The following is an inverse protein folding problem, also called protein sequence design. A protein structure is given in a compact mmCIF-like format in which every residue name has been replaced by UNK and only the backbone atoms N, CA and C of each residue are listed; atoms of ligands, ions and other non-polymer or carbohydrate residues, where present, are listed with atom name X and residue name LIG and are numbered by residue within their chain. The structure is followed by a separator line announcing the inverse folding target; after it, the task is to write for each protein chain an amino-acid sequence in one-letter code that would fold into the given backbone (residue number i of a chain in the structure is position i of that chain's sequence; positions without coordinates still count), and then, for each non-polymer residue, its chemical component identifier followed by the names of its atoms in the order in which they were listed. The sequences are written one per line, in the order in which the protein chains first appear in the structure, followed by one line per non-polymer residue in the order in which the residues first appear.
data_IF_638524811132
#
_entry.id   IF_638524811132
#
_cell.length_a   1.000
_cell.length_b   1.000
_cell.length_c   1.000
_cell.angle_alpha   90.00
_cell.angle_beta   90.00
_cell.angle_gamma   90.00
#
_symmetry.space_group_name_H-M   'P 1'
#
loop_
_entity.id
_entity.type
_entity.pdbx_description
1 polymer ?
#
# COMPACT_ATOMS: atom_id res chain seq x y z
N UNK A 1 -27.22 -14.11 20.41
CA UNK A 1 -26.53 -13.49 19.25
C UNK A 1 -26.06 -13.95 17.64
N UNK A 2 -26.08 -13.64 17.26
CA UNK A 2 -25.56 -14.17 15.79
C UNK A 2 -24.18 -14.53 16.13
N UNK A 3 -23.76 -16.19 15.94
CA UNK A 3 -22.28 -15.96 15.69
C UNK A 3 -21.87 -15.93 13.94
N UNK A 4 -22.07 -14.87 13.72
CA UNK A 4 -21.67 -14.82 12.00
C UNK A 4 -20.11 -14.15 12.42
N UNK A 5 -19.46 -14.56 11.78
CA UNK A 5 -18.13 -14.56 11.40
C UNK A 5 -17.55 -13.59 10.52
N UNK A 6 -18.44 -13.57 9.71
CA UNK A 6 -18.57 -12.73 8.30
C UNK A 6 -19.83 -11.59 8.39
N UNK A 7 -19.95 -10.38 8.07
CA UNK A 7 -21.39 -10.04 7.50
C UNK A 7 -21.26 -9.34 6.49
N UNK A 8 -22.43 -9.39 5.64
CA UNK A 8 -22.63 -8.64 4.37
C UNK A 8 -22.34 -7.02 4.72
N UNK A 9 -21.53 -6.59 3.50
CA UNK A 9 -21.89 -4.82 3.61
C UNK A 9 -22.22 -4.72 2.63
N UNK A 10 -22.63 -3.36 2.40
CA UNK A 10 -23.23 -2.50 0.71
C UNK A 10 -21.89 -2.99 0.15
N UNK A 11 -23.11 -3.05 -0.92
CA UNK A 11 -22.03 -3.96 -2.56
C UNK A 11 -21.13 -2.56 -2.73
N UNK A 12 -20.64 -2.93 -3.72
CA UNK A 12 -19.53 -1.94 -4.22
C UNK A 12 -20.30 -1.02 -5.66
N UNK A 13 -20.07 0.21 -5.67
CA UNK A 13 -20.18 0.73 -6.40
C UNK A 13 -20.40 0.22 -7.98
N UNK A 14 -19.10 -0.36 -8.26
CA UNK A 14 -18.42 -1.35 -8.95
C UNK A 14 -17.74 -2.50 -9.14
N UNK A 15 -17.30 -3.19 -9.90
CA UNK A 15 -16.72 -4.50 -10.07
C UNK A 15 -14.94 -4.10 -9.17
N UNK A 16 -14.35 -4.62 -8.50
CA UNK A 16 -12.49 -4.58 -8.16
C UNK A 16 -12.29 -5.61 -8.37
N UNK A 17 -10.83 -5.10 -9.39
CA UNK A 17 -10.15 -5.92 -9.48
C UNK A 17 -8.44 -5.68 -8.87
N UNK A 18 -7.85 -6.05 -8.43
CA UNK A 18 -6.43 -5.83 -8.18
C UNK A 18 -6.59 -4.47 -6.99
N UNK A 19 -7.56 -3.81 -6.72
CA UNK A 19 -7.84 -2.51 -5.83
C UNK A 19 -6.73 -2.33 -5.26
N UNK A 20 -6.55 -1.15 -4.33
CA UNK A 20 -5.48 -0.72 -3.48
C UNK A 20 -6.34 0.21 -2.56
N UNK A 21 -6.29 -0.15 -1.48
CA UNK A 21 -7.49 0.45 -0.15
C UNK A 21 -6.26 0.74 0.93
N UNK A 22 -6.70 1.53 1.32
CA UNK A 22 -5.83 2.44 2.13
C UNK A 22 -6.83 2.99 3.53
N UNK A 23 -6.47 2.76 4.90
CA UNK A 23 -7.61 3.10 5.99
C UNK A 23 -7.03 3.85 6.48
N UNK A 24 -8.21 4.71 6.65
CA UNK A 24 -8.21 6.34 7.28
C UNK A 24 -9.58 6.72 8.14
N UNK A 25 -9.25 6.91 9.46
CA UNK A 25 -10.37 6.93 10.30
C UNK A 25 -11.42 6.19 10.51
N UNK A 26 -12.95 6.56 10.21
CA UNK A 26 -13.75 5.88 9.81
C UNK A 26 -13.73 5.02 8.45
N UNK A 27 -13.04 5.26 7.03
CA UNK A 27 -12.82 5.49 5.93
C UNK A 27 -11.92 4.42 5.46
N UNK A 28 -12.59 3.66 4.37
CA UNK A 28 -11.48 2.75 3.44
C UNK A 28 -11.45 3.67 2.06
N UNK A 29 -10.38 3.99 1.90
CA UNK A 29 -9.63 4.72 0.43
C UNK A 29 -9.59 4.09 -0.47
N UNK A 30 -10.61 3.36 -1.27
CA UNK A 30 -10.20 2.87 -2.36
C UNK A 30 -9.86 3.32 -3.74
N UNK A 31 -8.56 3.28 -4.22
CA UNK A 31 -7.46 3.36 -5.27
C UNK A 31 -7.47 3.36 -6.40
N UNK A 32 -8.52 3.01 -7.33
CA UNK A 32 -8.55 2.36 -8.56
C UNK A 32 -7.89 0.71 -8.26
N UNK A 33 -8.18 0.26 -9.99
CA UNK A 33 -7.95 -1.71 -10.07
C UNK A 33 -7.89 -1.51 -11.18
N UNK A 34 -7.41 -2.56 -11.74
CA UNK A 34 -7.39 -3.07 -13.00
C UNK A 34 -8.43 -2.78 -14.08
N UNK A 35 -8.37 -1.65 -14.82
CA UNK A 35 -9.40 -1.67 -15.61
C UNK A 35 -10.41 -0.37 -15.24
N UNK A 36 -10.06 -0.09 -13.77
CA UNK A 36 -11.10 0.83 -12.95
C UNK A 36 -10.22 2.57 -12.69
N UNK A 37 -10.43 3.30 -12.96
CA UNK A 37 -9.95 4.51 -12.74
C UNK A 37 -10.50 5.73 -11.52
N UNK A 38 -11.91 5.12 -11.35
CA UNK A 38 -12.24 5.65 -10.10
C UNK A 38 -11.65 5.45 -8.57
N UNK A 39 -11.93 6.30 -7.57
CA UNK A 39 -11.46 6.56 -6.34
C UNK A 39 -12.77 6.55 -5.42
N UNK A 40 -12.63 5.96 -4.39
CA UNK A 40 -13.86 5.88 -3.28
C UNK A 40 -13.58 6.09 -1.99
N UNK A 41 -14.21 6.56 -1.56
CA UNK A 41 -14.23 6.36 -0.01
C UNK A 41 -15.27 5.48 0.72
N UNK A 42 -15.44 4.20 1.31
CA UNK A 42 -16.12 3.82 2.13
C UNK A 42 -16.19 4.12 3.39
N UNK A 43 -17.48 4.87 3.95
CA UNK A 43 -17.23 5.33 5.49
C UNK A 43 -18.04 3.71 5.97
N UNK A 44 -17.06 3.22 7.22
CA UNK A 44 -17.40 2.25 8.02
C UNK A 44 -18.37 2.07 8.74
N UNK A 45 -18.97 3.40 9.22
CA UNK A 45 -19.93 3.74 10.38
C UNK A 45 -21.23 3.95 9.67
N UNK A 46 -21.14 4.50 8.48
CA UNK A 46 -22.33 4.66 7.12
C UNK A 46 -22.89 3.60 6.68
N UNK A 47 -21.54 2.84 6.47
CA UNK A 47 -21.92 1.92 5.44
C UNK A 47 -22.48 2.15 4.07
N UNK A 48 -21.69 3.66 3.23
CA UNK A 48 -21.83 4.35 2.12
C UNK A 48 -20.56 4.27 1.80
N UNK A 49 -20.83 4.60 0.19
CA UNK A 49 -19.41 5.12 -0.69
C UNK A 49 -20.02 6.45 -1.25
N UNK A 50 -18.99 7.43 -1.48
CA UNK A 50 -18.33 8.53 -1.97
C UNK A 50 -17.36 8.18 -3.40
N UNK A 51 -17.86 8.86 -4.09
CA UNK A 51 -16.96 9.23 -5.12
C UNK A 51 -15.65 10.09 -4.66
N UNK A 52 -14.49 10.30 -5.25
CA UNK A 52 -13.65 11.20 -4.47
C UNK A 52 -12.78 11.90 -5.81
N UNK A 53 -12.73 10.99 -6.68
CA UNK A 53 -11.78 11.51 -8.17
C UNK A 53 -11.17 10.28 -9.27
N UNK A 54 -10.63 10.29 -10.07
CA UNK A 54 -10.48 9.32 -11.03
C UNK A 54 -8.77 9.56 -10.89
N UNK A 55 -8.38 8.46 -11.16
CA UNK A 55 -6.74 8.59 -11.35
C UNK A 55 -6.92 9.48 -13.35
N UNK A 56 -5.87 9.91 -13.66
CA UNK A 56 -5.36 10.65 -15.51
C UNK A 56 -5.75 9.72 -16.41
N UNK A 57 -6.25 10.10 -17.13
CA UNK A 57 -6.87 9.29 -18.41
C UNK A 57 -5.50 8.82 -19.24
N UNK A 58 -4.67 9.09 -19.24
CA UNK A 58 -3.39 8.41 -19.49
C UNK A 58 -2.71 7.34 -18.80
N UNK A 59 -3.17 6.89 -17.45
CA UNK A 59 -2.44 6.05 -16.73
C UNK A 59 -3.92 5.01 -16.93
N UNK A 60 -2.96 3.67 -17.20
CA UNK A 60 -3.19 2.64 -17.04
C UNK A 60 -3.09 1.97 -15.74
N UNK A 61 -4.05 1.01 -14.77
CA UNK A 61 -3.34 0.58 -13.30
C UNK A 61 -3.63 -0.73 -13.64
N UNK A 62 -2.40 -1.45 -13.53
CA UNK A 62 -2.15 -3.03 -13.71
C UNK A 62 -1.36 -3.10 -12.84
N UNK A 63 -1.78 -3.66 -11.65
CA UNK A 63 -0.96 -3.97 -10.08
C UNK A 63 0.00 -2.75 -9.51
N UNK A 64 -0.72 -1.81 -9.49
CA UNK A 64 0.59 -1.00 -9.03
C UNK A 64 -0.15 -0.95 -7.37
N UNK A 65 0.86 -0.28 -6.71
CA UNK A 65 1.04 -0.01 -5.44
C UNK A 65 0.35 1.17 -4.98
N UNK A 66 0.08 1.20 -3.84
CA UNK A 66 -0.67 2.61 -3.14
C UNK A 66 -0.30 2.52 -1.36
N UNK A 67 0.12 3.33 -0.98
CA UNK A 67 0.68 3.98 0.80
C UNK A 67 0.26 5.25 0.66
N UNK A 68 0.33 5.06 2.08
CA UNK A 68 -0.18 6.31 2.85
C UNK A 68 1.16 6.95 3.67
N UNK A 69 1.82 8.06 3.22
CA UNK A 69 2.98 8.87 3.69
C UNK A 69 2.14 9.03 5.47
N UNK A 70 3.16 9.02 5.73
CA UNK A 70 3.08 9.50 7.37
C UNK A 70 3.95 10.84 7.70
N UNK A 71 2.81 11.40 7.55
CA UNK A 71 2.98 12.67 8.54
C UNK A 71 3.40 13.55 9.99
N UNK A 72 4.49 13.88 10.06
CA UNK A 72 4.31 14.37 11.71
C UNK A 72 3.33 15.45 12.34
N UNK A 73 2.23 15.97 11.29
CA UNK A 73 1.98 17.03 12.13
C UNK A 73 0.39 15.97 12.23
N UNK A 74 -0.10 15.59 13.54
CA UNK A 74 -1.26 15.05 13.98
C UNK A 74 -2.41 16.11 13.76
N UNK A 75 -2.35 17.40 13.70
CA UNK A 75 -3.37 18.50 13.66
C UNK A 75 -3.92 18.56 12.52
N UNK A 76 -3.41 17.86 11.50
CA UNK A 76 -3.97 17.93 10.19
C UNK A 76 -4.95 17.10 9.71
N UNK A 77 -6.18 17.14 9.27
CA UNK A 77 -7.49 16.67 8.55
C UNK A 77 -7.10 15.99 6.85
N UNK A 78 -5.96 16.21 6.23
CA UNK A 78 -5.47 15.37 5.16
C UNK A 78 -4.63 14.77 5.56
N UNK A 79 -4.60 13.54 4.65
CA UNK A 79 -3.32 12.50 4.48
C UNK A 79 -2.66 12.84 3.15
N UNK A 80 -1.38 11.89 2.74
CA UNK A 80 -0.43 12.07 1.28
C UNK A 80 -0.73 10.87 1.05
N UNK A 81 -1.37 10.34 0.27
CA UNK A 81 -1.31 9.08 -0.60
C UNK A 81 -0.17 9.43 -1.88
N UNK A 82 0.47 8.01 -2.16
CA UNK A 82 1.57 7.93 -3.12
C UNK A 82 1.25 6.53 -3.71
N UNK A 83 0.66 6.83 -5.54
CA UNK A 83 0.79 5.66 -5.98
C UNK A 83 1.84 5.63 -7.10
N UNK A 84 2.31 3.93 -7.55
CA UNK A 84 3.15 4.20 -7.77
C UNK A 84 3.52 2.71 -9.15
N UNK A 85 4.06 2.61 -9.19
CA UNK A 85 4.63 1.29 -10.47
C UNK A 85 3.86 0.85 -10.65
N UNK A 86 3.27 -0.70 -10.88
CA UNK A 86 2.66 -1.50 -11.48
C UNK A 86 3.31 -1.39 -12.93
N UNK A 87 2.40 -2.73 -14.02
CA UNK A 87 3.27 -2.62 -15.02
C UNK A 87 3.24 -1.67 -16.29
N UNK A 88 2.78 -0.30 -16.07
CA UNK A 88 2.37 0.43 -17.00
C UNK A 88 2.67 1.35 -15.69
N UNK A 89 3.81 1.37 -14.94
CA UNK A 89 4.46 2.52 -14.54
C UNK A 89 3.86 4.11 -14.79
N UNK A 90 3.61 4.30 -13.37
CA UNK A 90 3.34 6.02 -13.01
C UNK A 90 4.35 6.61 -11.61
N UNK A 91 4.17 7.31 -11.12
CA UNK A 91 4.38 7.80 -9.63
C UNK A 91 3.31 9.25 -9.85
N UNK A 92 2.14 9.06 -9.52
CA UNK A 92 1.33 9.96 -8.67
C UNK A 92 1.02 10.34 -6.96
N UNK A 93 0.82 11.58 -6.64
CA UNK A 93 0.58 11.57 -5.28
C UNK A 93 -0.66 12.39 -5.10
N UNK A 94 -1.68 12.16 -3.74
CA UNK A 94 -2.69 13.09 -3.82
C UNK A 94 -2.90 13.05 -2.18
N UNK A 95 -3.21 14.86 -2.43
CA UNK A 95 -3.76 15.09 -1.01
C UNK A 95 -4.95 15.07 -0.50
N UNK A 96 -5.19 13.49 0.46
CA UNK A 96 -6.92 13.30 0.17
C UNK A 96 -7.35 13.69 1.54
N UNK A 97 -8.16 14.76 1.45
CA UNK A 97 -9.22 15.39 2.56
C UNK A 97 -10.65 14.99 2.55
N UNK A 98 -10.93 13.94 3.55
CA UNK A 98 -12.18 13.50 3.74
C UNK A 98 -13.73 14.18 3.27
N UNK A 99 -14.20 13.33 2.10
CA UNK A 99 -15.01 13.88 1.67
C UNK A 99 -16.57 13.54 2.36
N UNK A 100 -16.56 12.89 3.72
CA UNK A 100 -17.31 13.30 4.66
C UNK A 100 -17.47 14.28 5.37
N UNK A 101 -16.26 15.07 5.82
CA UNK A 101 -16.08 16.31 6.62
C UNK A 101 -17.32 17.87 6.25
N UNK A 102 -18.46 17.04 7.44
CA UNK A 102 -18.98 19.19 6.78
C UNK A 102 -18.25 20.56 7.19
N UNK A 103 -18.51 21.01 5.69
CA UNK A 103 -17.13 21.94 5.41
C UNK A 103 -17.96 23.74 6.04
N UNK A 104 -17.70 23.67 7.53
CA UNK A 104 -17.96 24.43 7.87
C UNK A 104 -16.73 25.54 8.79
N UNK A 105 -15.58 24.36 8.86
CA UNK A 105 -14.04 24.90 9.15
C UNK A 105 -13.28 25.15 8.58
N UNK A 106 -13.76 25.30 7.02
CA UNK A 106 -13.00 25.92 5.92
C UNK A 106 -12.42 27.49 6.26
N UNK A 107 -12.02 27.82 7.28
CA UNK A 107 -10.99 28.68 7.30
C UNK A 107 -10.19 29.13 6.04
N UNK A 108 -10.87 30.89 5.80
CA UNK A 108 -10.36 31.79 5.27
C UNK A 108 -8.95 31.81 5.38
N UNK A 109 -8.25 30.56 4.70
CA UNK A 109 -7.03 30.36 3.97
C UNK A 109 -7.19 29.67 2.15
N UNK A 110 -7.50 31.30 1.61
CA UNK A 110 -7.23 31.03 0.21
C UNK A 110 -5.79 30.12 -0.38
N UNK A 111 -6.24 29.19 -0.93
CA UNK A 111 -6.26 28.56 -2.10
C UNK A 111 -6.65 27.48 -3.15
N UNK A 112 -7.03 29.11 -3.97
CA UNK A 112 -7.47 28.11 -5.53
C UNK A 112 -6.39 27.26 -5.93
N UNK A 113 -5.23 26.77 -5.41
CA UNK A 113 -4.10 26.22 -5.68
C UNK A 113 -3.87 24.74 -5.36
N UNK A 114 -4.59 24.54 -4.39
CA UNK A 114 -4.54 22.72 -3.77
C UNK A 114 -5.41 21.96 -4.26
N UNK A 115 -4.94 21.18 -4.91
CA UNK A 115 -5.59 20.13 -5.80
C UNK A 115 -5.98 19.12 -5.07
N UNK A 116 -6.61 19.20 -3.83
CA UNK A 116 -7.38 18.19 -3.28
C UNK A 116 -8.05 17.14 -4.44
N UNK A 117 -7.65 16.09 -3.44
CA UNK A 117 -8.64 14.58 -3.86
C UNK A 117 -8.28 14.42 -5.36
N UNK A 118 -7.34 14.86 -5.53
CA UNK A 118 -6.81 15.17 -6.96
C UNK A 118 -5.32 13.82 -7.03
N UNK A 119 -5.31 13.19 -8.24
CA UNK A 119 -3.92 12.62 -8.57
C UNK A 119 -3.12 13.81 -9.55
N UNK A 120 -1.81 13.89 -9.13
CA UNK A 120 -0.95 14.91 -9.31
C UNK A 120 0.34 14.17 -10.06
N UNK A 121 0.80 14.18 -11.12
CA UNK A 121 2.49 13.92 -10.93
C UNK A 121 3.53 14.16 -9.66
N UNK A 122 3.73 13.48 -9.00
CA UNK A 122 4.87 13.76 -8.73
C UNK A 122 6.04 14.10 -8.94
N UNK A 123 6.39 15.25 -8.38
CA UNK A 123 7.73 16.01 -9.39
C UNK A 123 8.70 16.63 -8.50
N UNK A 124 9.79 16.77 -8.56
CA UNK A 124 10.91 17.62 -8.27
C UNK A 124 10.91 19.17 -8.37
N UNK A 125 11.84 19.77 -7.69
CA UNK A 125 12.00 21.45 -7.28
C UNK A 125 11.45 22.11 -8.81
N UNK A 126 11.91 21.63 -9.93
CA UNK A 126 11.93 21.67 -10.88
C UNK A 126 10.97 21.58 -11.90
N UNK A 127 9.73 20.69 -11.41
CA UNK A 127 8.79 20.35 -11.79
C UNK A 127 8.85 19.11 -13.31
N UNK A 128 10.13 18.30 -12.56
CA UNK A 128 10.39 16.95 -13.79
C UNK A 128 9.88 15.99 -12.61
N UNK A 129 9.22 15.04 -13.55
CA UNK A 129 8.09 13.66 -13.08
C UNK A 129 9.28 13.10 -12.41
N UNK A 130 9.27 12.30 -11.63
CA UNK A 130 9.73 11.62 -10.53
C UNK A 130 9.54 10.13 -10.56
N UNK A 131 10.24 9.43 -11.24
CA UNK A 131 9.66 8.19 -11.24
C UNK A 131 10.39 6.91 -10.48
N UNK A 132 9.59 6.10 -9.64
CA UNK A 132 9.56 5.06 -8.69
C UNK A 132 9.90 3.77 -9.38
N UNK A 133 10.92 3.83 -9.86
CA UNK A 133 11.39 2.11 -10.55
C UNK A 133 11.83 2.15 -11.43
N UNK A 134 12.94 1.15 -12.41
CA UNK A 134 14.29 1.67 -12.92
C UNK A 134 13.34 0.68 -14.55
N UNK A 135 13.62 1.13 -15.42
CA UNK A 135 13.36 1.15 -16.71
C UNK A 135 13.19 -0.40 -17.08
N UNK A 136 13.79 -1.19 -16.81
CA UNK A 136 13.67 -2.75 -17.44
C UNK A 136 13.16 -3.32 -16.36
N UNK A 137 12.97 -3.22 -14.89
CA UNK A 137 12.20 -3.86 -13.97
C UNK A 137 10.89 -3.96 -13.88
N UNK A 138 10.14 -5.01 -14.07
CA UNK A 138 8.66 -5.40 -13.85
C UNK A 138 8.30 -5.08 -12.32
N UNK A 139 7.27 -4.39 -12.27
CA UNK A 139 7.13 -3.52 -11.15
C UNK A 139 5.11 -4.29 -10.85
N UNK A 140 4.87 -5.02 -11.41
CA UNK A 140 3.63 -5.40 -11.59
C UNK A 140 3.03 -6.36 -10.24
N UNK A 141 2.31 -6.04 -9.75
CA UNK A 141 1.89 -6.41 -8.52
C UNK A 141 2.94 -6.33 -7.15
N UNK A 142 3.61 -5.35 -7.08
CA UNK A 142 4.93 -5.05 -5.96
C UNK A 142 3.58 -4.19 -5.28
N UNK A 143 4.32 -4.56 -3.89
CA UNK A 143 4.09 -4.34 -2.36
C UNK A 143 5.15 -3.23 -2.23
N UNK A 144 5.10 -2.30 -1.09
CA UNK A 144 5.38 -1.20 -0.44
C UNK A 144 5.08 -1.25 1.01
N UNK A 145 6.29 -0.99 2.23
CA UNK A 145 5.82 -0.68 3.17
C UNK A 145 6.32 0.70 3.48
N UNK A 146 5.95 1.50 4.56
CA UNK A 146 6.77 2.86 4.98
C UNK A 146 7.08 2.50 6.81
N UNK A 147 8.31 3.43 6.78
CA UNK A 147 8.46 3.14 8.12
C UNK A 147 10.16 3.41 8.05
N UNK A 148 11.19 3.34 8.91
CA UNK A 148 12.92 4.26 9.00
C UNK A 148 12.48 5.30 10.18
N UNK A 149 13.31 5.84 10.53
CA UNK A 149 13.27 7.35 10.99
C UNK A 149 12.80 8.27 11.29
N UNK A 150 12.99 8.03 9.21
CA UNK A 150 12.21 9.27 8.63
C UNK A 150 11.26 8.84 7.15
N UNK A 151 10.48 7.81 7.50
CA UNK A 151 9.76 6.73 6.63
C UNK A 151 10.92 6.66 5.25
N UNK A 152 12.20 6.66 5.41
CA UNK A 152 13.35 5.85 4.83
C UNK A 152 13.61 4.79 4.12
N UNK A 153 12.42 3.79 4.46
CA UNK A 153 12.82 2.33 3.83
C UNK A 153 13.06 2.43 2.50
N UNK A 154 14.75 2.24 2.38
CA UNK A 154 15.14 1.56 0.85
C UNK A 154 14.92 2.64 -0.60
N UNK A 155 13.72 3.66 -0.14
CA UNK A 155 13.64 4.75 -0.89
C UNK A 155 13.77 5.73 -0.37
N UNK A 156 14.33 7.07 0.13
CA UNK A 156 14.34 8.45 0.19
C UNK A 156 13.16 9.29 -0.48
N UNK A 157 12.24 9.47 0.41
CA UNK A 157 10.78 10.20 -0.21
C UNK A 157 11.09 11.87 -0.19
N UNK A 158 12.50 12.70 0.16
CA UNK A 158 12.74 13.84 0.28
C UNK A 158 13.55 13.70 -0.64
N UNK A 159 14.40 13.08 -1.25
CA UNK A 159 15.76 12.83 -2.23
C UNK A 159 15.80 12.06 -3.93
N UNK A 160 14.27 11.39 -3.26
CA UNK A 160 13.25 10.75 -4.27
C UNK A 160 14.70 9.77 -5.02
N UNK A 161 15.52 9.15 -4.42
CA UNK A 161 16.58 8.40 -4.90
C UNK A 161 16.19 7.19 -3.95
N UNK A 162 16.85 5.97 -4.25
CA UNK A 162 17.18 4.59 -3.29
C UNK A 162 18.12 4.98 -2.78
N UNK A 163 18.46 4.63 -2.09
CA UNK A 163 19.06 4.18 -0.10
C UNK A 163 19.62 3.26 -0.87
N UNK A 164 19.50 2.32 -1.16
CA UNK A 164 19.92 0.68 -1.27
C UNK A 164 19.15 -0.26 -2.10
N UNK A 165 19.87 -1.18 -2.71
CA UNK A 165 19.23 -2.47 -3.54
C UNK A 165 19.19 -3.38 -3.08
N UNK A 166 18.57 -4.86 -3.48
CA UNK A 166 19.08 -6.34 -2.74
C UNK A 166 18.19 -6.83 -3.63
N UNK A 167 18.52 -7.90 -4.46
CA UNK A 167 18.06 -8.86 -4.90
C UNK A 167 17.39 -10.22 -3.83
N UNK A 168 15.91 -10.54 -4.02
CA UNK A 168 15.80 -11.35 -2.31
C UNK A 168 16.01 -12.67 -3.00
N UNK A 169 16.54 -13.15 -2.19
CA UNK A 169 17.05 -14.72 -2.31
C UNK A 169 15.75 -15.72 -2.94
N UNK A 170 15.38 -15.77 -4.07
CA UNK A 170 14.11 -16.28 -4.23
C UNK A 170 14.02 -17.05 -5.71
N UNK A 171 14.09 -18.54 -5.44
CA UNK A 171 14.08 -19.29 -6.95
C UNK A 171 12.12 -19.01 -8.03
N UNK A 172 11.45 -18.51 -7.12
CA UNK A 172 10.61 -18.11 -8.15
C UNK A 172 10.16 -16.28 -8.06
N UNK A 173 9.63 -16.12 -9.59
CA UNK A 173 9.05 -14.85 -9.30
C UNK A 173 8.57 -13.97 -8.81
N UNK A 174 8.47 -12.73 -7.68
CA UNK A 174 7.41 -12.78 -6.79
C UNK A 174 6.54 -11.34 -7.65
N UNK A 175 5.51 -11.50 -7.13
CA UNK A 175 4.15 -10.52 -7.51
C UNK A 175 3.24 -10.88 -6.97
N UNK A 176 2.14 -9.45 -6.88
CA UNK A 176 1.01 -9.59 -6.05
C UNK A 176 1.31 -11.03 -4.62
N UNK A 177 2.47 -10.42 -4.09
CA UNK A 177 2.97 -11.15 -2.96
C UNK A 177 2.31 -10.33 -1.75
N UNK A 178 2.73 -11.13 -0.30
CA UNK A 178 2.40 -10.03 0.66
C UNK A 178 3.30 -9.69 1.49
N UNK A 179 3.50 -8.50 1.59
CA UNK A 179 4.61 -7.70 2.44
C UNK A 179 3.95 -7.06 3.13
N UNK A 180 4.36 -7.25 4.99
CA UNK A 180 4.15 -6.23 5.48
C UNK A 180 5.46 -5.91 6.75
N UNK A 181 5.50 -4.83 7.25
CA UNK A 181 6.05 -4.82 8.53
C UNK A 181 6.27 -5.16 9.79
N UNK A 182 6.71 -5.88 10.33
CA UNK A 182 6.42 -6.78 11.47
C UNK A 182 6.96 -5.75 12.66
N UNK A 183 6.47 -4.37 12.72
CA UNK A 183 6.95 -3.28 13.79
C UNK A 183 5.95 -3.02 15.09
N UNK A 184 6.09 -3.71 16.09
CA UNK A 184 5.56 -3.00 17.38
C UNK A 184 5.29 -1.99 17.29
N UNK A 185 5.93 -0.81 16.82
CA UNK A 185 5.45 0.19 16.68
C UNK A 185 4.11 0.73 16.28
N UNK A 186 3.47 -0.13 15.81
CA UNK A 186 2.23 0.36 15.56
C UNK A 186 0.78 1.55 16.69
N UNK A 187 1.85 0.96 18.10
CA UNK A 187 1.39 2.15 19.44
C UNK A 187 1.90 3.63 18.81
N UNK A 188 1.92 4.51 18.74
CA UNK A 188 1.82 5.17 18.82
C UNK A 188 3.24 6.24 20.40
N UNK A 189 4.06 5.12 20.40
CA UNK A 189 4.85 5.29 21.50
C UNK A 189 6.44 6.02 20.79
N UNK A 190 6.15 7.46 21.51
CA UNK A 190 7.59 8.46 21.44
C UNK A 190 8.82 7.60 20.69
N UNK A 191 9.53 7.20 19.66
CA UNK A 191 10.44 6.69 19.58
C UNK A 191 11.95 6.91 20.27
N UNK A 192 11.56 5.72 21.92
CA UNK A 192 13.10 6.19 22.47
C UNK A 192 14.19 5.40 21.72
N UNK A 193 15.09 6.45 21.61
CA UNK A 193 16.40 5.82 20.61
C UNK A 193 16.98 5.11 21.99
N UNK A 194 16.78 3.94 21.58
CA UNK A 194 17.52 2.45 21.91
C UNK A 194 18.37 2.04 20.88
N UNK A 195 19.28 2.38 20.58
CA UNK A 195 20.67 1.88 19.68
C UNK A 195 21.00 0.69 19.35
N UNK A 196 19.47 0.07 18.85
CA UNK A 196 20.23 -0.80 17.14
C UNK A 196 18.39 -0.64 16.65
N UNK A 197 18.07 0.11 15.50
CA UNK A 197 16.61 -0.19 14.69
C UNK A 197 16.95 -1.37 13.67
N UNK A 198 16.94 -2.51 14.09
CA UNK A 198 16.05 -3.61 13.13
C UNK A 198 14.82 -3.17 12.78
N UNK A 199 14.84 -3.45 11.79
CA UNK A 199 13.12 -3.18 10.76
C UNK A 199 13.17 -4.67 10.22
N UNK A 200 12.12 -5.19 11.00
CA UNK A 200 11.74 -6.75 9.99
C UNK A 200 10.77 -6.41 9.69
N UNK A 201 10.79 -7.03 8.03
CA UNK A 201 9.72 -7.40 7.47
C UNK A 201 9.39 -8.72 7.11
N UNK A 202 8.15 -9.18 6.42
CA UNK A 202 7.58 -10.52 6.28
C UNK A 202 7.01 -10.44 4.99
N UNK A 203 7.68 -11.10 4.06
CA UNK A 203 6.87 -11.34 2.61
C UNK A 203 7.28 -12.91 2.53
N UNK A 204 5.48 -12.97 1.61
CA UNK A 204 4.97 -14.45 1.50
C UNK A 204 4.71 -14.33 -0.06
N UNK A 205 4.81 -15.43 -0.88
CA UNK A 205 4.60 -15.00 -2.16
C UNK A 205 4.79 -16.52 -2.56
N UNK A 206 4.19 -17.54 -3.00
CA UNK A 206 4.01 -18.70 -3.64
C UNK A 206 4.89 -19.91 -2.07
N UNK A 207 5.50 -20.56 -2.61
CA UNK A 207 6.45 -21.30 -1.60
C UNK A 207 7.46 -19.97 -1.04
N UNK A 208 7.78 -19.31 -0.90
CA UNK A 208 8.59 -18.10 -0.77
C UNK A 208 8.13 -17.53 0.70
N UNK A 209 8.57 -18.10 1.61
CA UNK A 209 8.31 -16.77 2.67
C UNK A 209 9.96 -16.52 3.58
N UNK A 210 9.81 -15.41 3.52
CA UNK A 210 10.69 -14.52 3.77
C UNK A 210 10.79 -13.57 5.21
N UNK A 211 11.74 -14.15 5.83
CA UNK A 211 11.79 -13.13 7.01
C UNK A 211 13.21 -11.98 6.71
N UNK A 212 12.96 -10.88 6.28
CA UNK A 212 13.57 -9.54 6.27
C UNK A 212 14.00 -8.61 7.29
N UNK A 213 15.24 -8.15 7.49
CA UNK A 213 16.02 -7.28 8.49
C UNK A 213 16.58 -6.71 7.58
N UNK A 214 16.27 -5.33 8.00
CA UNK A 214 16.93 -3.97 7.74
C UNK A 214 17.56 -3.39 8.87
N UNK A 215 19.05 -3.24 8.93
CA UNK A 215 19.72 -2.54 10.04
C UNK A 215 19.98 -1.21 9.26
N UNK A 216 19.35 0.15 9.73
CA UNK A 216 19.39 1.39 8.52
C UNK A 216 20.33 2.43 8.86
N UNK A 217 21.53 2.07 10.21
CA UNK A 217 22.54 2.53 10.36
C UNK A 217 23.64 2.50 9.58
N UNK A 218 23.35 0.56 9.23
CA UNK A 218 25.06 0.14 8.39
C UNK A 218 24.26 -0.20 6.87
N UNK A 219 23.00 0.13 6.63
CA UNK A 219 22.20 -0.49 5.35
C UNK A 219 22.74 -1.43 4.97
N UNK A 220 22.59 -2.86 5.45
CA UNK A 220 22.73 -3.90 5.70
C UNK A 220 21.10 -4.68 5.66
N UNK A 221 20.74 -5.85 4.73
CA UNK A 221 19.88 -6.67 4.67
C UNK A 221 20.28 -8.36 5.18
N UNK A 222 19.94 -8.88 6.17
CA UNK A 222 19.79 -9.54 6.25
C UNK A 222 18.05 -10.80 6.00
N UNK A 223 18.90 -11.90 5.30
CA UNK A 223 17.37 -12.59 5.00
C UNK A 223 17.84 -14.07 5.42
N UNK A 224 16.15 -14.45 5.66
CA UNK A 224 15.99 -15.48 6.88
C UNK A 224 14.65 -16.44 6.35
N UNK A 225 14.93 -17.21 5.56
CA UNK A 225 13.69 -18.33 5.21
C UNK A 225 12.78 -18.60 6.13
N UNK A 226 11.54 -18.68 5.67
CA UNK A 226 10.36 -18.73 6.73
C UNK A 226 9.72 -20.02 5.79
N UNK A 227 9.35 -21.27 6.94
CA UNK A 227 8.42 -21.92 6.15
C UNK A 227 7.16 -21.60 6.04
N UNK A 228 6.58 -21.82 4.87
CA UNK A 228 5.49 -21.42 4.08
C UNK A 228 4.18 -22.47 4.36
N UNK A 229 2.95 -21.98 4.54
CA UNK A 229 2.09 -23.47 5.29
C UNK A 229 1.79 -23.98 3.71
N UNK A 230 1.54 -25.16 3.82
CA UNK A 230 0.93 -26.03 2.44
C UNK A 230 0.25 -25.43 1.42
N UNK A 231 -0.94 -25.16 2.39
CA UNK A 231 -2.35 -24.54 2.20
C UNK A 231 -2.12 -23.25 1.50
N UNK A 232 -1.10 -22.53 1.30
CA UNK A 232 -0.96 -20.98 0.99
C UNK A 232 0.11 -21.19 -0.47
N UNK A 233 0.94 -22.41 0.17
CA UNK A 233 2.25 -22.31 -0.78
C UNK A 233 2.18 -22.30 -2.38
N UNK A 234 0.60 -22.71 -2.86
CA UNK A 234 0.73 -22.72 -4.05
C UNK A 234 0.22 -21.08 -4.68
N UNK A 235 -0.33 -20.49 -3.89
CA UNK A 235 -1.07 -19.42 -4.37
C UNK A 235 -0.66 -18.17 -4.14
N UNK A 236 -0.57 -17.03 -4.95
CA UNK A 236 -0.52 -15.59 -4.77
C UNK A 236 -1.30 -14.41 -4.79
N UNK A 237 -1.71 -13.22 -5.42
CA UNK A 237 -3.24 -12.53 -5.37
C UNK A 237 -4.05 -12.71 -4.24
N UNK A 238 -3.43 -13.32 -2.81
CA UNK A 238 -4.04 -13.33 -1.79
C UNK A 238 -4.81 -11.44 -1.19
N UNK A 239 -5.78 -11.09 -0.82
CA UNK A 239 -5.71 -10.25 0.19
C UNK A 239 -5.12 -10.57 1.47
N UNK A 240 -4.54 -9.33 1.92
CA UNK A 240 -4.13 -9.96 3.20
C UNK A 240 -4.36 -8.46 4.56
N UNK A 241 -4.33 -9.10 6.20
CA UNK A 241 -4.66 -7.90 6.25
C UNK A 241 -3.41 -8.80 7.92
N UNK A 242 -2.76 -7.54 8.16
CA UNK A 242 -1.95 -7.77 10.01
C UNK A 242 -2.71 -6.92 10.85
N UNK A 243 -3.46 -8.02 12.00
CA UNK A 243 -3.51 -7.88 13.32
C UNK A 243 -2.74 -8.54 14.25
N UNK A 244 -2.29 -7.32 14.71
CA UNK A 244 -1.70 -7.78 16.12
C UNK A 244 -0.50 -8.33 15.16
N UNK A 245 -0.08 -9.30 16.08
CA UNK A 245 1.23 -10.52 15.67
C UNK A 245 0.98 -11.46 15.10
N UNK A 246 -0.48 -11.39 13.88
CA UNK A 246 -1.07 -12.56 13.14
C UNK A 246 -1.33 -11.80 11.71
N UNK A 247 -1.13 -12.51 10.27
CA UNK A 247 -1.29 -12.21 9.19
C UNK A 247 -2.18 -13.03 8.93
N UNK A 248 -3.63 -12.25 8.61
CA UNK A 248 -4.70 -13.10 7.69
C UNK A 248 -4.50 -12.99 6.08
N UNK A 249 -4.81 -14.26 5.66
CA UNK A 249 -4.99 -14.43 3.96
C UNK A 249 -5.90 -14.61 3.77
N UNK A 250 -6.65 -13.93 2.80
CA UNK A 250 -7.85 -14.28 1.99
C UNK A 250 -8.02 -14.28 0.44
N UNK A 251 -8.02 -15.55 0.07
CA UNK A 251 -8.06 -16.14 -1.28
C UNK A 251 -7.04 -16.48 -1.45
N UNK A 252 -6.75 -15.78 -2.66
CA UNK A 252 -5.32 -16.67 -3.70
C UNK A 252 -5.63 -16.98 -5.36
N UNK A 253 -4.55 -16.66 -5.72
CA UNK A 253 -4.65 -17.73 -7.25
C UNK A 253 -3.36 -18.43 -7.55
N UNK A 254 -4.01 -19.65 -8.21
CA UNK A 254 -2.78 -20.60 -8.65
C UNK A 254 -2.95 -20.61 -10.28
N UNK A 255 -2.13 -20.45 -10.88
CA UNK A 255 -2.25 -21.43 -12.59
C UNK A 255 -1.60 -22.22 -12.25
N UNK A 256 -2.27 -23.66 -12.77
CA UNK A 256 -1.62 -24.76 -13.29
C UNK A 256 -2.31 -25.50 -14.44
N UNK A 257 -1.20 -26.41 -15.12
CA UNK A 257 -2.19 -26.92 -16.36
C UNK A 257 -3.62 -26.50 -17.04
N UNK A 258 -3.01 -25.19 -17.42
CA UNK A 258 -3.89 -24.18 -18.00
C UNK A 258 -5.50 -23.98 -17.29
N UNK A 259 -5.75 -24.09 -16.05
CA UNK A 259 -6.62 -24.33 -15.12
C UNK A 259 -6.27 -23.12 -13.91
N UNK A 260 -7.40 -22.06 -13.78
CA UNK A 260 -7.28 -21.07 -12.64
C UNK A 260 -7.90 -21.60 -11.50
N UNK A 261 -7.06 -21.77 -10.04
CA UNK A 261 -7.32 -22.52 -8.74
C UNK A 261 -7.50 -21.29 -7.99
N UNK A 262 -8.81 -20.63 -7.60
CA UNK A 262 -8.66 -19.81 -6.15
C UNK A 262 -9.07 -20.41 -5.34
N UNK A 263 -8.23 -19.68 -4.02
CA UNK A 263 -9.01 -20.52 -2.51
C UNK A 263 -10.07 -20.07 -2.23
N UNK A 264 -10.76 -20.38 -1.31
CA UNK A 264 -11.75 -19.90 -0.79
C UNK A 264 -11.62 -19.02 0.67
N UNK A 265 -12.50 -17.90 0.91
CA UNK A 265 -11.90 -17.36 1.79
C UNK A 265 -13.08 -17.99 3.02
#
# INVERSE_FOLDING_TARGET
MSNQTFQTLKELPIPLDQTQCVPHKHELIICGGLNQRGCYSYHTLRNEYKIICKYPSDVTLNGHCVVKLVDNNKDKNDITLLSFGGYYKHTLVMKYVSVWSNTSNKSNESNEFNNYNEWIPLTDNHNHPIVIGRGHDDYHGMRAVIGGINNHFVFDLNTFQFIKHHTLPTDNPIWHHCFVSNSENGKGQEMIKTNKQNYRMLLFCKYTGLSIEYDEDNNIFQFHQLPVCKDIAPFNKYAYICINDAILFLGGHYYKDNNSIFSKS
#
